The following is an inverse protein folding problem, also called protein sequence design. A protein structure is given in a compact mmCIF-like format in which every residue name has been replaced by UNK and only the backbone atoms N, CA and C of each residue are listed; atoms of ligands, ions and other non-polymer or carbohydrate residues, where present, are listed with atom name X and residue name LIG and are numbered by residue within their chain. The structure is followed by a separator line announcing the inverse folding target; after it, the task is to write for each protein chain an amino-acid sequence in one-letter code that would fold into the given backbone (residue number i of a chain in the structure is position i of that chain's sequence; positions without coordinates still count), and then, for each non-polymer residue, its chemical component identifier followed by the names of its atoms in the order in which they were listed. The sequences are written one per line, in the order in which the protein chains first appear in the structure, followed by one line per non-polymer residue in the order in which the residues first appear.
data_IF_708089059845
#
_entry.id   IF_708089059845
#
_cell.length_a   1.000
_cell.length_b   1.000
_cell.length_c   1.000
_cell.angle_alpha   90.00
_cell.angle_beta   90.00
_cell.angle_gamma   90.00
#
_symmetry.space_group_name_H-M   'P 1'
#
loop_
_entity.id
_entity.type
_entity.pdbx_description
1 polymer ?
#
# COMPACT_ATOMS: atom_id res chain seq x y z
N UNK A 1 15.05 12.16 -7.22
CA UNK A 1 13.58 11.08 -7.47
C UNK A 1 14.00 10.54 -8.86
N UNK A 2 13.48 9.30 -9.14
CA UNK A 2 12.80 8.70 -10.22
C UNK A 2 12.08 8.74 -10.80
N UNK A 3 11.57 8.79 -11.30
CA UNK A 3 10.03 8.65 -12.09
C UNK A 3 10.51 7.54 -13.36
N UNK A 4 9.04 7.09 -13.93
CA UNK A 4 9.12 5.39 -13.86
C UNK A 4 7.78 5.34 -14.80
N UNK A 5 7.16 4.22 -15.11
CA UNK A 5 6.12 3.68 -15.36
C UNK A 5 6.17 2.04 -15.30
N UNK A 6 5.56 1.11 -14.65
CA UNK A 6 5.47 -0.23 -14.33
C UNK A 6 5.44 -1.09 -15.45
N UNK A 7 6.18 -1.94 -16.30
CA UNK A 7 5.90 -2.70 -17.35
C UNK A 7 5.14 -3.63 -16.93
N UNK A 8 5.37 -3.91 -15.35
CA UNK A 8 4.45 -5.22 -15.22
C UNK A 8 3.26 -4.81 -14.44
N UNK A 9 1.95 -5.91 -14.86
CA UNK A 9 0.91 -5.42 -13.35
C UNK A 9 1.45 -5.99 -11.93
N UNK A 10 0.68 -5.42 -11.34
CA UNK A 10 0.85 -5.94 -9.86
C UNK A 10 -0.35 -6.87 -8.97
N UNK A 11 -0.48 -8.05 -9.04
CA UNK A 11 -1.50 -8.78 -8.27
C UNK A 11 -0.90 -8.88 -6.63
N UNK A 12 -1.90 -8.61 -5.68
CA UNK A 12 -0.77 -9.02 -4.30
C UNK A 12 -1.63 -10.15 -3.29
N UNK A 13 -2.57 -10.96 -4.54
CA UNK A 13 -2.38 -12.37 -3.55
C UNK A 13 -1.48 -12.79 -3.71
N UNK A 14 -0.40 -12.86 -4.12
CA UNK A 14 1.21 -13.75 -4.20
C UNK A 14 2.44 -12.28 -3.94
N UNK A 15 3.08 -12.74 -3.03
CA UNK A 15 3.97 -11.75 -3.58
C UNK A 15 5.06 -12.32 -4.54
N UNK A 16 5.86 -11.24 -5.35
CA UNK A 16 6.08 -11.15 -7.05
C UNK A 16 7.12 -10.21 -6.99
N UNK A 17 7.55 -10.44 -8.02
CA UNK A 17 8.49 -9.36 -8.47
C UNK A 17 8.02 -7.80 -9.61
N UNK A 18 8.68 -7.33 -9.89
CA UNK A 18 8.09 -6.15 -10.29
C UNK A 18 9.02 -5.55 -10.96
N UNK A 19 8.70 -4.98 -11.98
CA UNK A 19 9.41 -4.11 -13.12
C UNK A 19 9.15 -2.59 -13.26
N UNK A 20 9.78 -1.78 -13.52
CA UNK A 20 9.71 -0.22 -14.28
C UNK A 20 10.59 0.17 -15.06
N UNK A 21 10.49 0.84 -16.04
CA UNK A 21 11.09 1.67 -17.14
C UNK A 21 11.30 2.83 -16.78
N UNK A 22 12.10 3.71 -16.32
CA UNK A 22 12.48 5.46 -16.15
C UNK A 22 12.26 6.22 -17.37
N UNK A 23 11.69 7.26 -17.42
CA UNK A 23 11.14 7.71 -18.08
C UNK A 23 11.99 8.67 -18.55
N UNK A 24 12.11 9.32 -17.81
CA UNK A 24 13.16 10.96 -17.68
C UNK A 24 14.74 10.44 -17.42
N UNK A 25 15.55 11.14 -17.89
CA UNK A 25 17.01 10.98 -17.56
C UNK A 25 16.86 12.32 -16.38
N UNK A 26 17.69 11.13 -15.38
CA UNK A 26 18.25 11.67 -13.89
C UNK A 26 19.59 12.42 -13.59
N UNK A 27 19.56 13.70 -13.68
CA UNK A 27 20.60 14.05 -13.42
C UNK A 27 21.86 14.10 -12.31
N UNK A 28 23.21 14.91 -12.04
CA UNK A 28 23.54 14.96 -11.31
C UNK A 28 23.00 15.71 -10.33
N UNK A 29 23.76 16.32 -8.64
CA UNK A 29 23.33 17.14 -7.98
C UNK A 29 23.88 18.77 -9.00
N UNK A 30 25.15 18.75 -9.62
CA UNK A 30 25.47 19.40 -10.09
C UNK A 30 24.63 19.63 -11.71
N UNK A 31 23.96 19.13 -11.60
CA UNK A 31 22.91 18.96 -13.19
C UNK A 31 23.70 18.91 -14.90
N UNK A 32 25.26 18.50 -14.72
CA UNK A 32 25.96 18.02 -15.57
C UNK A 32 26.35 16.91 -16.49
N UNK A 33 25.63 16.15 -15.80
CA UNK A 33 25.47 14.75 -16.26
C UNK A 33 24.08 13.83 -15.87
N UNK A 34 24.03 13.39 -17.35
CA UNK A 34 22.77 11.97 -16.51
C UNK A 34 23.47 10.89 -16.26
N UNK A 35 23.31 10.54 -14.88
CA UNK A 35 23.18 9.15 -13.96
C UNK A 35 22.77 8.20 -14.48
N UNK A 36 21.04 8.57 -14.83
CA UNK A 36 20.35 7.12 -14.65
C UNK A 36 19.84 7.72 -15.93
N UNK A 37 20.29 7.23 -17.37
CA UNK A 37 19.34 7.58 -18.48
C UNK A 37 17.77 6.92 -18.86
N UNK A 38 16.85 7.60 -19.07
CA UNK A 38 15.54 7.26 -19.75
C UNK A 38 16.16 6.09 -20.32
N UNK A 39 14.89 5.05 -19.77
CA UNK A 39 14.85 3.42 -20.33
C UNK A 39 15.74 2.79 -19.49
N UNK A 40 16.45 3.30 -18.54
CA UNK A 40 17.01 2.26 -17.44
C UNK A 40 15.63 1.56 -16.69
N UNK A 41 16.08 0.45 -16.39
CA UNK A 41 15.20 -0.81 -16.01
C UNK A 41 15.47 -0.62 -14.13
N UNK A 42 14.31 -0.51 -13.46
CA UNK A 42 13.69 -0.71 -12.17
C UNK A 42 13.08 -2.10 -11.57
N UNK A 43 13.86 -2.73 -10.48
CA UNK A 43 13.33 -4.16 -10.33
C UNK A 43 12.95 -3.80 -9.05
N UNK A 44 12.45 -4.32 -8.60
CA UNK A 44 11.60 -4.33 -7.04
C UNK A 44 10.84 -5.84 -6.68
N UNK A 45 10.13 -5.87 -5.74
CA UNK A 45 9.73 -6.83 -5.37
C UNK A 45 8.59 -6.32 -4.32
N UNK A 46 7.29 -6.65 -4.11
CA UNK A 46 6.00 -6.53 -3.63
C UNK A 46 5.15 -7.21 -3.04
N UNK A 47 4.86 -6.66 -1.38
CA UNK A 47 4.49 -7.80 -0.77
C UNK A 47 3.17 -8.15 -0.61
N UNK A 48 2.83 -9.56 -0.11
CA UNK A 48 1.37 -9.81 -0.20
C UNK A 48 0.88 -9.60 1.46
N UNK A 49 -0.17 -9.49 1.99
CA UNK A 49 -0.93 -9.56 3.07
C UNK A 49 -1.05 -7.82 2.93
N UNK A 50 -2.26 -7.67 2.29
CA UNK A 50 -2.62 -6.36 2.70
C UNK A 50 -3.47 -6.24 4.16
N UNK A 51 -3.81 -5.40 4.62
CA UNK A 51 -4.42 -5.01 5.84
C UNK A 51 -5.86 -4.42 5.66
N UNK A 52 -6.68 -5.12 6.34
CA UNK A 52 -7.77 -4.43 5.81
C UNK A 52 -8.15 -2.95 6.18
N UNK A 53 -8.93 -2.49 4.70
CA UNK A 53 -8.96 -0.77 4.73
C UNK A 53 -7.62 -0.24 4.16
N UNK A 54 -6.40 -1.08 3.63
CA UNK A 54 -5.39 -0.75 2.94
C UNK A 54 -5.98 -0.53 1.47
N UNK A 55 -5.61 0.23 0.27
CA UNK A 55 -5.86 0.85 -0.86
C UNK A 55 -4.75 0.78 -1.78
N UNK A 56 -3.37 0.58 -0.97
CA UNK A 56 -2.20 0.74 -1.95
C UNK A 56 -1.35 -0.57 -1.51
N UNK A 57 -0.37 -1.07 -2.52
CA UNK A 57 0.56 -1.68 -2.74
C UNK A 57 1.79 -1.20 -2.28
N UNK A 58 2.60 -1.61 -1.26
CA UNK A 58 4.24 -1.17 -0.81
C UNK A 58 5.18 -1.80 -1.82
N UNK A 59 6.05 -1.36 -2.47
CA UNK A 59 7.01 -1.55 -3.20
C UNK A 59 8.41 -0.99 -3.05
N UNK A 60 9.14 -2.36 -2.95
CA UNK A 60 10.26 -1.97 -2.37
C UNK A 60 11.15 -2.33 -4.02
N UNK A 61 11.81 -0.79 -4.23
CA UNK A 61 12.88 -1.11 -5.12
C UNK A 61 14.49 -1.28 -4.87
N UNK A 62 14.31 -2.61 -5.43
CA UNK A 62 16.16 -2.80 -5.02
C UNK A 62 17.11 -2.38 -6.14
N UNK A 63 17.21 -2.85 -7.30
CA UNK A 63 18.08 -2.71 -8.07
C UNK A 63 17.88 -1.44 -9.27
N UNK A 64 18.60 -1.23 -9.91
CA UNK A 64 18.45 -0.50 -11.16
C UNK A 64 19.18 -1.19 -12.26
N UNK A 65 19.27 -1.34 -13.56
CA UNK A 65 20.24 -1.45 -14.69
C UNK A 65 19.83 -0.79 -15.73
N UNK A 66 20.74 0.11 -15.86
CA UNK A 66 21.10 1.39 -16.36
C UNK A 66 21.21 0.63 -18.10
N UNK A 67 20.65 1.00 -19.04
CA UNK A 67 20.72 1.55 -20.75
C UNK A 67 22.49 0.63 -21.00
N UNK A 68 23.26 1.11 -20.28
CA UNK A 68 25.03 0.58 -20.46
C UNK A 68 25.29 -0.52 -20.39
N UNK A 69 23.79 -1.16 -18.97
CA UNK A 69 24.72 -2.47 -18.26
C UNK A 69 25.05 -2.16 -16.86
N UNK A 70 25.04 -1.04 -16.32
CA UNK A 70 25.32 -0.72 -15.08
C UNK A 70 24.69 -1.28 -14.39
N UNK A 71 24.88 -2.20 -13.30
CA UNK A 71 24.11 -2.07 -12.01
C UNK A 71 23.87 -1.60 -10.76
N UNK A 72 22.73 -0.52 -10.35
CA UNK A 72 23.09 -0.10 -9.10
C UNK A 72 21.94 -0.69 -8.34
N UNK A 73 22.45 -0.63 -7.34
CA UNK A 73 21.30 -0.97 -5.99
C UNK A 73 21.09 0.41 -5.11
N UNK A 74 19.83 0.38 -5.60
CA UNK A 74 18.92 1.42 -4.81
C UNK A 74 18.09 1.09 -2.84
N UNK A 75 17.76 -0.67 -3.60
CA UNK A 75 16.94 -0.51 -1.86
C UNK A 75 16.59 0.70 -1.46
N UNK A 76 15.33 1.19 -1.94
CA UNK A 76 14.80 2.79 -1.86
C UNK A 76 12.99 2.32 -1.93
N UNK A 77 11.91 2.77 -1.07
CA UNK A 77 11.05 2.46 -0.85
C UNK A 77 9.96 3.21 -2.30
N UNK A 78 8.98 2.90 -2.66
CA UNK A 78 8.56 3.27 -4.16
C UNK A 78 7.46 4.09 -4.05
N UNK A 79 6.96 4.95 -4.42
CA UNK A 79 5.82 5.89 -4.01
C UNK A 79 4.72 6.17 -5.09
N UNK A 80 3.56 6.70 -5.46
CA UNK A 80 2.76 7.27 -6.22
C UNK A 80 3.63 8.52 -7.19
N UNK A 81 2.24 8.78 -8.19
CA UNK A 81 3.30 9.96 -8.71
C UNK A 81 2.84 10.82 -8.24
N UNK A 82 2.41 11.51 -6.82
CA UNK A 82 2.12 12.22 -6.27
C UNK A 82 2.97 12.55 -5.12
N UNK A 83 4.00 11.47 -4.91
CA UNK A 83 4.97 11.21 -3.74
C UNK A 83 4.30 10.45 -2.35
N UNK A 84 3.08 10.28 -2.48
CA UNK A 84 2.72 9.30 -1.61
C UNK A 84 3.15 7.88 -1.44
N UNK A 85 2.94 7.42 -0.15
CA UNK A 85 3.83 6.05 0.02
C UNK A 85 3.06 4.38 -0.98
N UNK A 86 3.76 4.11 -1.50
CA UNK A 86 2.96 2.76 -1.57
C UNK A 86 2.06 3.41 -3.19
N UNK A 87 1.49 2.56 -4.25
CA UNK A 87 0.67 2.36 -5.19
C UNK A 87 -0.59 2.16 -5.14
N UNK A 88 -1.49 2.81 -5.77
CA UNK A 88 -2.56 2.97 -4.97
C UNK A 88 -2.79 2.30 -6.54
N UNK A 89 -3.99 1.08 -6.49
CA UNK A 89 -4.88 0.18 -6.88
C UNK A 89 -6.37 0.15 -7.23
N UNK A 90 -6.60 -0.91 -7.90
CA UNK A 90 -8.39 -1.43 -7.97
C UNK A 90 -8.11 -2.28 -6.84
N UNK A 91 -8.87 -1.81 -5.56
CA UNK A 91 -9.05 -2.91 -4.38
C UNK A 91 -10.48 -3.72 -4.88
N UNK A 92 -9.98 -5.42 -4.96
CA UNK A 92 -11.16 -6.07 -4.89
C UNK A 92 -11.53 -6.47 -3.23
N UNK A 93 -12.89 -6.93 -2.86
CA UNK A 93 -12.90 -6.91 -1.18
C UNK A 93 -13.68 -7.96 -0.93
N UNK A 94 -13.68 -9.20 -2.72
CA UNK A 94 -14.29 -10.27 -2.63
C UNK A 94 -15.64 -10.36 -1.81
N UNK A 95 -16.39 -9.47 -1.70
CA UNK A 95 -17.49 -9.33 -1.11
C UNK A 95 -18.64 -10.63 -0.89
N UNK A 96 -18.55 -11.12 -2.23
CA UNK A 96 -19.72 -12.11 -2.69
C UNK A 96 -18.77 -13.40 -1.82
N UNK A 97 -17.58 -13.47 -2.18
CA UNK A 97 -17.16 -15.15 -1.67
C UNK A 97 -17.08 -14.67 -0.18
N UNK A 98 -17.14 -13.18 0.42
CA UNK A 98 -17.02 -13.44 2.26
C UNK A 98 -18.01 -13.71 2.95
N UNK A 99 -19.40 -12.96 1.75
CA UNK A 99 -20.59 -12.77 2.69
C UNK A 99 -21.72 -13.55 1.65
N UNK A 100 -21.49 -14.15 0.75
CA UNK A 100 -22.26 -15.05 0.02
C UNK A 100 -23.49 -15.96 0.56
N UNK A 101 -22.47 -16.63 1.32
CA UNK A 101 -22.96 -17.87 2.57
C UNK A 101 -24.11 -17.14 3.03
N UNK A 102 -23.82 -16.42 3.77
CA UNK A 102 -24.29 -15.60 5.06
C UNK A 102 -25.79 -14.73 3.98
N UNK A 103 -25.75 -14.39 3.11
CA UNK A 103 -26.50 -13.93 2.38
C UNK A 103 -27.94 -14.98 1.94
N UNK A 104 -27.05 -16.09 1.27
CA UNK A 104 -28.28 -17.13 1.24
C UNK A 104 -28.82 -17.56 2.54
N UNK A 105 -28.06 -17.97 3.71
CA UNK A 105 -28.92 -18.48 4.75
C UNK A 105 -29.50 -17.50 5.45
N UNK A 106 -29.56 -15.58 5.25
CA UNK A 106 -30.44 -14.86 5.35
C UNK A 106 -32.08 -14.97 4.65
N UNK A 107 -31.76 -15.16 3.39
CA UNK A 107 -32.93 -15.98 2.46
C UNK A 107 -33.67 -16.57 2.85
N UNK A 108 -32.74 -17.89 3.34
CA UNK A 108 -33.73 -19.03 3.74
C UNK A 108 -34.13 -18.35 4.90
N UNK A 109 -33.57 -18.26 5.94
CA UNK A 109 -34.08 -18.01 7.19
C UNK A 109 -35.42 -17.46 7.41
N UNK A 110 -34.91 -15.89 6.38
CA UNK A 110 -36.28 -14.73 6.47
C UNK A 110 -37.55 -15.63 5.36
N UNK A 111 -37.38 -16.79 4.45
CA UNK A 111 -38.29 -17.19 3.86
C UNK A 111 -39.42 -17.97 5.01
N UNK A 112 -37.98 -18.72 5.53
CA UNK A 112 -39.00 -19.89 6.64
C UNK A 112 -39.77 -19.20 7.52
N UNK A 113 -39.10 -17.97 8.09
CA UNK A 113 -39.59 -17.07 8.75
C UNK A 113 -41.00 -16.77 7.97
N UNK A 114 -41.05 -15.84 7.35
CA UNK A 114 -42.35 -15.81 6.39
C UNK A 114 -43.51 -16.94 6.03
N UNK A 115 -42.73 -17.88 5.78
CA UNK A 115 -43.56 -19.33 5.60
C UNK A 115 -44.40 -19.85 6.26
N UNK A 116 -43.61 -19.76 7.87
CA UNK A 116 -44.03 -19.81 9.77
C UNK A 116 -45.15 -18.84 9.86
N UNK A 117 -45.17 -18.12 9.38
CA UNK A 117 -45.95 -16.88 9.75
C UNK A 117 -47.39 -16.79 9.12
N UNK A 118 -47.48 -17.28 7.98
CA UNK A 118 -48.45 -17.65 6.95
C UNK A 118 -49.03 -19.10 7.55
N UNK A 119 -48.33 -20.10 8.12
CA UNK A 119 -48.77 -21.14 8.50
C UNK A 119 -49.90 -21.02 9.90
N UNK A 120 -48.85 -20.29 10.73
CA UNK A 120 -50.01 -19.76 11.83
C UNK A 120 -51.19 -19.08 11.77
N UNK A 121 -51.23 -18.38 10.74
CA UNK A 121 -52.92 -17.40 10.23
C UNK A 121 -53.90 -18.44 9.54
N UNK A 122 -53.77 -19.42 9.00
CA UNK A 122 -54.27 -20.31 8.70
C UNK A 122 -54.91 -21.88 9.38
N UNK A 123 -54.37 -22.04 10.29
CA UNK A 123 -54.63 -22.97 11.50
C UNK A 123 -54.38 -24.04 11.82
N UNK A 124 -55.21 -24.81 12.65
CA UNK A 124 -55.19 -25.80 13.77
C UNK A 124 -53.72 -26.06 14.33
N UNK A 125 -54.29 -26.03 15.86
CA UNK A 125 -53.06 -26.53 17.20
C UNK A 125 -52.66 -27.69 16.57
N UNK A 126 -51.10 -27.87 16.36
CA UNK A 126 -50.59 -29.39 15.62
C UNK A 126 -49.19 -29.39 16.04
N UNK A 127 -48.55 -29.88 17.18
CA UNK A 127 -46.92 -30.03 17.92
C UNK A 127 -46.11 -30.33 16.61
N UNK A 128 -45.29 -29.15 16.30
CA UNK A 128 -44.90 -29.25 15.39
C UNK A 128 -43.22 -29.39 15.92
N UNK A 129 -42.40 -29.95 15.57
CA UNK A 129 -41.02 -30.94 16.04
C UNK A 129 -39.84 -30.25 14.70
N UNK A 130 -39.88 -29.16 15.02
CA UNK A 130 -38.45 -28.37 13.97
C UNK A 130 -37.37 -29.35 14.19
N UNK A 131 -37.23 -29.86 13.22
CA UNK A 131 -35.85 -30.55 13.44
C UNK A 131 -34.37 -29.48 12.73
N UNK A 132 -33.26 -28.94 13.39
CA UNK A 132 -32.57 -27.77 12.41
C UNK A 132 -31.34 -28.93 12.40
N UNK A 133 -30.80 -28.81 11.28
CA UNK A 133 -29.52 -29.58 10.74
C UNK A 133 -28.25 -28.35 10.57
N UNK A 134 -27.50 -28.55 11.76
CA UNK A 134 -26.21 -27.58 11.42
C UNK A 134 -25.15 -28.01 10.07
N UNK A 135 -25.41 -26.92 9.36
CA UNK A 135 -24.50 -27.23 8.23
C UNK A 135 -23.40 -27.47 8.22
N UNK A 136 -22.72 -26.74 8.99
CA UNK A 136 -20.91 -27.18 9.74
C UNK A 136 -20.82 -28.62 10.69
N UNK A 137 -21.59 -28.70 11.57
CA UNK A 137 -21.16 -29.25 12.56
C UNK A 137 -22.03 -30.86 12.06
N UNK A 138 -23.16 -30.91 11.11
CA UNK A 138 -24.06 -32.05 11.32
C UNK A 138 -24.91 -32.40 12.35
N UNK A 139 -24.98 -31.77 13.65
CA UNK A 139 -25.82 -32.02 14.63
C UNK A 139 -26.93 -31.68 14.59
N UNK A 140 -28.00 -32.16 15.27
CA UNK A 140 -29.51 -32.64 14.92
C UNK A 140 -29.90 -31.42 16.46
N UNK A 141 -30.49 -30.52 16.29
CA UNK A 141 -30.65 -29.64 17.17
C UNK A 141 -32.40 -30.60 17.28
N UNK A 142 -32.69 -30.77 17.85
CA UNK A 142 -34.49 -30.84 17.74
C UNK A 142 -35.36 -30.21 18.84
N UNK A 143 -36.10 -29.27 18.01
CA UNK A 143 -37.25 -28.15 19.26
C UNK A 143 -38.30 -28.53 19.09
N UNK A 144 -38.83 -28.78 20.27
CA UNK A 144 -40.05 -29.64 20.39
C UNK A 144 -40.64 -28.31 21.03
N UNK A 145 -41.84 -27.96 20.12
CA UNK A 145 -42.96 -26.52 20.68
C UNK A 145 -43.98 -26.97 21.22
N UNK A 146 -44.41 -26.96 22.97
CA UNK A 146 -44.69 -27.22 23.38
C UNK A 146 -46.10 -26.30 23.41
N UNK A 147 -47.69 -26.85 23.23
CA UNK A 147 -48.89 -25.55 22.80
C UNK A 147 -49.39 -25.15 23.92
N UNK A 148 -49.06 -25.30 25.11
CA UNK A 148 -49.95 -24.67 26.40
C UNK A 148 -49.38 -22.80 26.60
N UNK A 149 -48.66 -22.00 25.33
CA UNK A 149 -48.29 -20.96 26.13
C UNK A 149 -48.78 -19.85 25.06
N UNK A 150 -49.86 -18.84 25.59
CA UNK A 150 -50.47 -17.88 24.95
C UNK A 150 -49.79 -17.18 24.11
N UNK A 151 -50.74 -16.94 22.62
CA UNK A 151 -50.77 -16.37 21.97
C UNK A 151 -49.35 -14.93 21.80
N UNK A 152 -49.64 -14.26 22.61
CA UNK A 152 -48.06 -13.40 23.32
C UNK A 152 -46.90 -13.77 23.49
N UNK A 153 -47.16 -14.74 24.04
CA UNK A 153 -45.61 -15.32 24.26
C UNK A 153 -45.03 -16.39 22.98
N UNK A 154 -46.05 -16.60 22.89
CA UNK A 154 -45.50 -17.16 21.07
C UNK A 154 -44.82 -16.39 20.07
N UNK A 155 -45.02 -15.00 20.30
CA UNK A 155 -44.96 -14.31 19.27
C UNK A 155 -43.78 -13.51 20.14
N UNK A 156 -43.63 -13.38 21.34
CA UNK A 156 -42.18 -12.98 22.46
C UNK A 156 -40.83 -13.94 21.65
N UNK A 157 -41.34 -15.58 21.88
CA UNK A 157 -40.32 -16.20 21.48
C UNK A 157 -39.67 -16.41 20.34
N UNK A 158 -40.98 -15.84 18.86
CA UNK A 158 -40.58 -16.11 17.82
C UNK A 158 -39.50 -15.03 17.35
N UNK A 159 -39.99 -13.32 18.20
CA UNK A 159 -39.12 -12.11 17.83
C UNK A 159 -38.02 -12.66 18.76
N UNK A 160 -37.32 -13.10 19.56
CA UNK A 160 -36.13 -13.14 20.75
C UNK A 160 -35.40 -14.30 19.97
N UNK A 161 -36.18 -15.24 19.07
CA UNK A 161 -35.10 -16.41 18.82
C UNK A 161 -35.07 -15.27 17.27
N UNK A 162 -35.70 -14.94 16.71
CA UNK A 162 -35.06 -14.42 15.27
C UNK A 162 -34.47 -13.48 15.41
N UNK A 163 -33.93 -12.22 16.63
CA UNK A 163 -33.42 -11.69 17.04
C UNK A 163 -31.90 -12.16 17.69
N UNK A 164 -32.00 -13.14 18.16
CA UNK A 164 -30.50 -14.35 18.45
C UNK A 164 -29.95 -14.94 16.98
N UNK A 165 -31.06 -15.33 16.62
CA UNK A 165 -30.53 -16.16 14.77
C UNK A 165 -29.41 -15.01 14.27
N UNK A 166 -30.58 -13.99 14.02
CA UNK A 166 -29.64 -13.17 13.23
C UNK A 166 -28.60 -12.73 13.49
N UNK A 167 -28.26 -12.54 14.93
CA UNK A 167 -26.89 -11.74 15.57
C UNK A 167 -26.08 -13.23 15.11
N UNK A 168 -26.34 -14.22 15.38
CA UNK A 168 -25.50 -15.36 15.91
C UNK A 168 -24.63 -15.59 14.37
N UNK A 169 -26.10 -15.50 12.74
CA UNK A 169 -25.52 -15.52 11.83
C UNK A 169 -24.36 -14.24 11.01
N UNK A 170 -25.01 -13.36 11.79
CA UNK A 170 -24.21 -11.79 11.46
C UNK A 170 -22.58 -12.18 11.99
N UNK A 171 -22.49 -12.74 13.24
CA UNK A 171 -21.28 -12.71 13.98
C UNK A 171 -20.67 -14.39 12.95
N UNK A 172 -21.35 -14.79 12.53
CA UNK A 172 -20.46 -15.92 11.53
C UNK A 172 -20.34 -15.79 10.62
N UNK A 173 -20.83 -14.63 9.26
CA UNK A 173 -20.47 -14.25 8.14
C UNK A 173 -19.22 -13.09 8.44
N UNK A 174 -19.51 -12.14 9.54
CA UNK A 174 -18.30 -11.71 9.81
C UNK A 174 -16.74 -12.35 10.44
N UNK A 175 -16.90 -13.47 11.11
CA UNK A 175 -16.15 -14.29 11.37
C UNK A 175 -15.41 -15.01 10.00
N UNK A 176 -16.20 -15.35 9.28
CA UNK A 176 -15.59 -15.93 7.97
C UNK A 176 -15.12 -14.89 7.06
N UNK A 177 -15.42 -14.12 6.84
CA UNK A 177 -15.15 -12.77 6.40
C UNK A 177 -13.76 -12.38 6.99
N UNK A 178 -13.36 -12.81 8.11
CA UNK A 178 -11.96 -12.24 8.54
C UNK A 178 -11.12 -13.00 7.68
N UNK A 179 -11.12 -14.12 7.25
CA UNK A 179 -9.68 -14.93 6.45
C UNK A 179 -9.50 -14.77 5.05
N UNK A 180 -10.79 -14.35 4.37
CA UNK A 180 -10.47 -13.74 3.03
C UNK A 180 -9.81 -12.17 2.89
N UNK A 181 -8.41 -12.17 2.28
CA UNK A 181 -7.48 -11.15 2.22
C UNK A 181 -8.22 -10.38 1.13
N UNK A 182 -8.21 -8.97 1.15
CA UNK A 182 -8.59 -8.15 0.34
C UNK A 182 -7.28 -7.55 -1.04
N UNK A 183 -7.56 -8.10 -1.88
CA UNK A 183 -6.84 -7.93 -3.34
C UNK A 183 -6.58 -6.53 -4.00
N UNK A 184 -5.34 -5.75 -4.32
CA UNK A 184 -5.16 -4.66 -4.98
C UNK A 184 -4.49 -5.14 -6.43
N UNK A 185 -4.77 -4.75 -6.92
CA UNK A 185 -4.86 -4.45 -8.46
C UNK A 185 -4.03 -3.44 -9.31
N UNK A 186 -2.75 -3.40 -9.97
CA UNK A 186 -2.10 -2.31 -9.93
C UNK A 186 -1.83 -2.47 -11.90
N UNK A 187 -2.42 -1.75 -12.41
CA UNK A 187 -2.28 -2.15 -13.84
C UNK A 187 -0.85 -1.88 -14.51
N UNK A 188 -0.41 -2.52 -15.33
CA UNK A 188 0.60 -1.79 -16.35
C UNK A 188 0.99 -0.46 -16.71
N UNK A 189 1.96 -0.23 -16.87
CA UNK A 189 1.81 1.33 -17.24
C UNK A 189 1.69 2.38 -16.26
N UNK A 190 1.20 2.44 -15.13
CA UNK A 190 1.18 3.34 -13.88
C UNK A 190 2.60 3.93 -13.37
N UNK A 191 2.30 5.20 -13.26
CA UNK A 191 3.06 6.47 -13.20
C UNK A 191 3.92 5.76 -11.52
N UNK A 192 5.55 5.72 -11.33
CA UNK A 192 5.65 4.87 -10.36
C UNK A 192 7.17 6.54 -9.72
N UNK A 193 7.19 6.64 -8.85
CA UNK A 193 8.09 7.65 -8.59
C UNK A 193 8.95 6.86 -7.32
N UNK A 194 10.06 6.77 -7.56
CA UNK A 194 10.99 5.83 -6.29
C UNK A 194 11.98 6.82 -6.04
N UNK A 195 11.81 7.44 -4.55
CA UNK A 195 12.33 8.35 -3.72
C UNK A 195 13.68 7.40 -3.38
N UNK A 196 14.89 8.06 -3.76
CA UNK A 196 15.77 7.30 -3.33
C UNK A 196 16.33 7.72 -1.68
N UNK A 197 17.13 6.79 -1.17
CA UNK A 197 17.22 7.06 0.45
C UNK A 197 18.40 6.97 0.95
N UNK A 198 19.23 6.83 -0.11
CA UNK A 198 20.51 6.76 0.53
C UNK A 198 21.23 7.64 -1.13
N UNK A 199 22.21 8.21 -1.42
CA UNK A 199 22.97 8.86 -2.26
C UNK A 199 23.68 7.77 -2.89
N UNK A 200 23.27 7.41 -4.11
CA UNK A 200 24.02 6.71 -5.17
C UNK A 200 25.01 7.62 -5.58
N UNK A 201 26.53 6.69 -5.45
CA UNK A 201 27.63 7.20 -6.25
C UNK A 201 28.11 6.33 -7.60
N UNK A 202 28.23 7.89 -8.40
CA UNK A 202 28.54 6.70 -9.74
C UNK A 202 29.74 7.69 -10.05
N UNK A 203 30.80 7.85 -9.10
CA UNK A 203 31.99 8.46 -9.48
C UNK A 203 33.14 7.57 -9.99
N UNK A 204 32.87 6.16 -9.73
CA UNK A 204 33.78 5.32 -10.89
C UNK A 204 33.04 5.48 -12.15
N UNK A 205 32.32 5.55 -12.57
CA UNK A 205 31.77 5.39 -14.27
C UNK A 205 32.32 6.72 -14.85
N UNK A 206 32.29 8.34 -14.12
CA UNK A 206 32.79 9.21 -14.97
C UNK A 206 34.06 10.14 -13.91
N UNK A 207 34.49 10.62 -14.51
CA UNK A 207 35.72 11.31 -14.06
C UNK A 207 36.01 12.22 -13.09
N UNK A 208 36.19 12.82 -12.51
CA UNK A 208 36.22 13.78 -10.86
C UNK A 208 35.77 15.10 -11.86
N UNK A 209 34.63 16.21 -11.96
CA UNK A 209 34.84 17.54 -12.41
C UNK A 209 35.69 17.98 -12.03
N UNK A 210 36.13 18.15 -11.08
CA UNK A 210 37.04 19.33 -11.08
C UNK A 210 38.83 18.36 -11.82
N UNK A 211 38.58 17.46 -11.76
CA UNK A 211 40.03 16.40 -12.99
C UNK A 211 39.82 17.13 -14.44
N UNK A 212 38.68 17.38 -14.86
CA UNK A 212 37.89 17.42 -15.60
C UNK A 212 38.36 19.15 -16.02
N UNK A 213 37.93 19.53 -15.35
CA UNK A 213 37.84 21.42 -15.18
C UNK A 213 39.36 21.58 -15.39
N UNK A 214 40.38 20.68 -14.25
CA UNK A 214 41.55 20.77 -14.56
C UNK A 214 42.09 21.01 -16.05
N UNK A 215 42.34 19.47 -16.59
CA UNK A 215 42.83 18.87 -17.30
C UNK A 215 42.36 20.04 -18.68
N UNK A 216 41.13 20.80 -18.73
CA UNK A 216 40.44 21.31 -19.12
C UNK A 216 41.35 22.95 -19.66
N UNK A 217 41.59 23.60 -18.77
CA UNK A 217 42.36 24.51 -18.04
C UNK A 217 43.54 24.52 -18.81
N UNK A 218 44.29 23.14 -18.60
CA UNK A 218 45.68 22.99 -18.42
C UNK A 218 45.89 22.88 -20.11
N UNK A 219 44.60 22.62 -20.87
CA UNK A 219 45.29 22.65 -22.11
C UNK A 219 44.64 24.14 -22.94
N UNK A 220 44.86 25.10 -21.90
CA UNK A 220 44.25 26.32 -22.59
C UNK A 220 42.73 26.59 -22.75
N UNK A 221 42.15 25.81 -22.21
CA UNK A 221 40.36 26.39 -21.95
C UNK A 221 40.31 27.30 -21.20
N UNK A 222 38.96 28.27 -21.01
CA UNK A 222 38.91 29.45 -20.33
C UNK A 222 38.05 28.68 -19.34
N UNK A 223 37.78 29.65 -18.11
CA UNK A 223 36.69 28.91 -16.92
C UNK A 223 35.64 29.17 -17.27
N UNK A 224 34.27 28.26 -17.07
CA UNK A 224 32.66 28.51 -17.46
C UNK A 224 32.78 29.66 -16.67
N UNK A 225 33.07 29.73 -15.46
CA UNK A 225 32.58 30.92 -14.37
C UNK A 225 33.42 31.30 -13.94
N UNK A 226 33.52 32.79 -14.15
CA UNK A 226 34.52 33.75 -12.88
C UNK A 226 34.11 33.15 -11.88
N UNK A 227 34.86 32.58 -11.31
CA UNK A 227 35.33 32.20 -9.74
C UNK A 227 35.85 33.32 -9.26
N UNK A 228 34.67 34.87 -8.73
CA UNK A 228 35.05 35.51 -8.08
C UNK A 228 36.15 35.22 -7.02
N UNK A 229 37.37 35.72 -6.73
CA UNK A 229 38.69 34.90 -5.96
C UNK A 229 38.11 35.18 -4.20
N UNK A 230 37.25 35.65 -3.84
CA UNK A 230 36.28 36.33 -2.49
C UNK A 230 36.54 34.50 -1.64
N UNK A 231 37.68 34.39 -1.20
CA UNK A 231 38.11 33.06 -0.36
C UNK A 231 36.85 33.10 0.56
N UNK A 232 36.52 31.78 0.47
CA UNK A 232 35.29 31.21 1.40
C UNK A 232 35.43 30.99 3.15
N UNK A 233 36.38 32.15 3.43
CA UNK A 233 36.47 32.59 4.77
C UNK A 233 37.71 33.59 4.88
N UNK A 234 36.77 34.80 5.52
CA UNK A 234 37.89 35.95 6.28
C UNK A 234 37.29 35.82 7.57
N UNK A 235 38.36 34.65 8.35
CA UNK A 235 38.65 35.08 9.42
C UNK A 235 39.35 36.70 9.56
N UNK A 236 38.43 37.41 10.69
CA UNK A 236 38.79 38.61 10.78
C UNK A 236 40.63 38.55 11.54
N UNK A 237 41.41 38.78 10.79
CA UNK A 237 42.55 39.64 11.41
C UNK A 237 42.86 40.79 12.13
N UNK A 238 43.04 40.70 13.29
CA UNK A 238 44.03 41.92 13.92
C UNK A 238 43.22 42.87 15.27
N UNK A 239 43.45 42.34 16.51
CA UNK A 239 43.26 43.04 17.73
C UNK A 239 43.95 44.89 17.34
N UNK A 240 43.28 45.76 16.52
CA UNK A 240 43.73 47.03 16.64
C UNK A 240 43.21 47.48 18.27
N UNK A 241 43.97 47.53 19.03
CA UNK A 241 43.81 48.86 19.88
C UNK A 241 45.30 49.42 20.03
N UNK A 242 45.13 50.99 19.46
CA UNK A 242 46.17 51.98 19.16
C UNK A 242 46.18 52.10 20.79
N UNK A 243 47.67 51.70 21.21
CA UNK A 243 48.10 52.18 22.59
C UNK A 243 48.01 53.92 23.08
N UNK A 244 47.48 54.04 23.85
CA UNK A 244 47.22 55.66 24.25
C UNK A 244 48.70 56.31 24.53
N UNK A 245 49.10 57.66 24.47
CA UNK A 245 50.52 57.81 24.09
C UNK A 245 50.66 58.27 25.41
N UNK A 246 51.99 58.15 25.74
CA UNK A 246 53.20 58.30 27.36
C UNK A 246 52.23 59.74 27.98
N UNK A 247 51.70 59.89 29.44
CA UNK A 247 51.58 60.54 30.45
C UNK A 247 53.49 60.79 30.44
N UNK A 248 53.87 62.40 30.40
CA UNK A 248 54.95 62.93 31.21
C UNK A 248 54.77 63.79 31.78
N UNK A 249 54.40 64.17 33.15
CA UNK A 249 54.68 65.79 34.31
C UNK A 249 53.94 66.59 34.10
#
# INVERSE_FOLDING_TARGET
MIRGFLETAINTDLPGMVRAVVREDVYSLDGRRVLIPKGSRLTGEYKSGIARGQTRVFIVWNRMIRSDGVSVNIGSPGADSLGRGGMAGRVDRHWLERFGSAIVLSIVGGAAEYLSALADASGGRRQETITRVDPVTGEVTTITIDPERTEEEARQIAIERSASTMTELAKEAFEDSRNIPPTIYVDQGTSVIVFVRRDLDFSELYADPVQQELARLKRGGKPRVAIDPVPLYMTPKDNWFPAAPPVTK
#
